data_IF_499821566543
#
_entry.id   IF_499821566543
#
_cell.length_a   1.000
_cell.length_b   1.000
_cell.length_c   1.000
_cell.angle_alpha   90.00
_cell.angle_beta   90.00
_cell.angle_gamma   90.00
#
_symmetry.space_group_name_H-M   'P 1'
#
loop_
_entity.id
_entity.type
_entity.pdbx_description
1 polymer ?
#
# COMPACT_ATOMS: atom_id res chain seq x y z
N UNK A 1 12.47 17.55 3.97
CA UNK A 1 13.48 16.16 3.36
C UNK A 1 12.49 15.48 2.78
N UNK A 2 12.82 14.85 1.86
CA UNK A 2 12.13 13.79 1.43
C UNK A 2 12.16 12.87 1.79
N UNK A 3 11.28 12.09 2.49
CA UNK A 3 11.72 10.79 3.11
C UNK A 3 12.18 9.50 2.10
N UNK A 4 13.09 8.60 2.83
CA UNK A 4 13.69 7.23 2.26
C UNK A 4 12.47 6.51 1.35
N UNK A 5 12.30 6.41 0.15
CA UNK A 5 11.24 5.30 -0.11
C UNK A 5 12.11 4.04 -0.34
N UNK A 6 11.51 2.75 0.36
CA UNK A 6 12.56 1.51 0.53
C UNK A 6 11.61 0.31 -0.39
N UNK A 7 12.25 -0.89 -0.86
CA UNK A 7 11.66 -1.64 -1.35
C UNK A 7 11.93 -3.19 -0.30
N UNK A 8 11.23 -3.51 -0.34
CA UNK A 8 10.63 -4.87 0.60
C UNK A 8 10.24 -6.17 -0.34
N UNK A 9 10.89 -7.47 0.20
CA UNK A 9 10.12 -7.96 -0.48
C UNK A 9 8.43 -8.81 0.27
N UNK A 10 8.32 -9.76 -0.57
CA UNK A 10 6.82 -10.25 0.30
C UNK A 10 7.23 -11.11 1.41
N UNK A 11 8.36 -11.46 1.50
CA UNK A 11 9.07 -12.05 2.61
C UNK A 11 8.88 -11.01 4.08
N UNK A 12 9.80 -9.79 4.26
CA UNK A 12 9.86 -9.12 4.93
C UNK A 12 8.40 -7.98 4.86
N UNK A 13 7.23 -8.11 3.65
CA UNK A 13 6.10 -8.02 4.18
C UNK A 13 5.28 -8.62 4.68
N UNK A 14 5.44 -10.24 4.61
CA UNK A 14 4.57 -10.89 6.16
C UNK A 14 5.31 -11.04 7.54
N UNK A 15 6.48 -10.50 7.55
CA UNK A 15 6.90 -10.16 9.14
C UNK A 15 6.11 -8.94 9.59
N UNK A 16 6.58 -7.74 8.40
CA UNK A 16 6.45 -6.14 9.01
C UNK A 16 4.44 -6.19 9.25
N UNK A 17 3.89 -6.75 8.02
CA UNK A 17 2.09 -6.81 8.53
C UNK A 17 1.77 -6.94 9.79
N UNK A 18 2.35 -8.27 10.57
CA UNK A 18 1.56 -8.10 12.14
C UNK A 18 1.63 -7.71 13.20
N UNK A 19 2.77 -5.66 12.44
CA UNK A 19 2.47 -5.00 13.29
C UNK A 19 1.18 -3.96 12.77
N UNK A 20 -0.18 -3.62 13.91
CA UNK A 20 -0.78 -2.89 13.53
C UNK A 20 -1.04 -1.15 13.47
N UNK A 21 0.36 -0.94 13.17
CA UNK A 21 0.84 0.41 12.47
C UNK A 21 1.08 0.49 11.37
N UNK A 22 0.89 -0.91 10.35
CA UNK A 22 1.33 -0.80 8.99
C UNK A 22 -0.21 -0.63 7.98
N UNK A 23 -0.24 -0.03 7.18
CA UNK A 23 -0.97 -0.02 6.02
C UNK A 23 -0.30 -0.74 4.55
N UNK A 24 -0.99 -1.39 4.36
CA UNK A 24 -0.59 -1.55 2.90
C UNK A 24 -1.69 -1.10 1.86
N UNK A 25 -0.88 -0.55 0.51
CA UNK A 25 -1.52 0.15 0.37
C UNK A 25 -1.77 -0.41 -1.80
N UNK A 26 -3.03 -0.53 -2.05
CA UNK A 26 -2.97 -1.54 -3.59
C UNK A 26 -3.22 -0.32 -4.40
N UNK A 27 -2.86 0.56 -5.44
CA UNK A 27 -2.52 1.15 -6.10
C UNK A 27 -3.12 0.34 -7.74
N UNK A 28 -3.62 -0.66 -7.49
CA UNK A 28 -4.17 -1.43 -8.43
C UNK A 28 -5.42 -0.58 -9.22
N UNK A 29 -6.14 -0.83 -10.80
CA UNK A 29 -7.46 -0.17 -11.04
C UNK A 29 -7.99 -1.50 -10.83
N UNK A 30 -9.04 -1.64 -12.01
CA UNK A 30 -10.27 -2.88 -12.03
C UNK A 30 -9.96 -4.21 -11.97
N UNK A 31 -8.82 -4.29 -12.19
CA UNK A 31 -7.93 -5.77 -12.38
C UNK A 31 -7.79 -6.42 -10.66
N UNK A 32 -7.82 -5.63 -9.83
CA UNK A 32 -7.80 -6.07 -8.29
C UNK A 32 -9.04 -6.54 -8.20
N UNK A 33 -10.31 -6.40 -9.12
CA UNK A 33 -11.25 -7.13 -8.44
C UNK A 33 -11.44 -8.97 -8.67
N UNK A 34 -10.88 -8.92 -9.75
CA UNK A 34 -10.85 -9.94 -10.67
C UNK A 34 -9.43 -11.45 -10.05
N UNK A 35 -8.55 -10.89 -9.67
CA UNK A 35 -6.99 -11.23 -9.47
C UNK A 35 -7.19 -12.23 -7.73
N UNK A 36 -7.84 -10.90 -6.80
CA UNK A 36 -8.02 -10.56 -5.91
C UNK A 36 -6.92 -10.02 -5.17
N UNK A 37 -6.40 -10.04 -4.18
CA UNK A 37 -5.61 -8.83 -3.36
C UNK A 37 -5.14 -9.12 -1.71
N UNK A 38 -4.13 -8.89 -1.84
CA UNK A 38 -3.33 -9.00 -0.23
C UNK A 38 -4.16 -8.65 0.83
N UNK A 39 -4.57 -9.84 1.87
CA UNK A 39 -5.39 -9.46 3.04
C UNK A 39 -5.36 -8.33 3.97
N UNK A 40 -6.15 -7.36 4.04
CA UNK A 40 -5.61 -6.07 4.89
C UNK A 40 -5.51 -4.95 3.71
N UNK A 41 -5.18 -5.44 2.78
CA UNK A 41 -4.73 -3.93 2.00
C UNK A 41 -5.71 -3.14 1.38
N UNK A 42 -6.01 -1.93 1.55
CA UNK A 42 -6.53 -0.38 1.33
C UNK A 42 -6.27 -0.66 0.01
N UNK A 43 -7.47 -0.29 -0.92
CA UNK A 43 -7.54 -0.12 -2.60
C UNK A 43 -7.67 1.53 -3.11
N UNK A 44 -6.75 2.03 -3.26
CA UNK A 44 -6.48 3.21 -3.81
C UNK A 44 -6.06 3.44 -5.37
N UNK A 45 -7.20 2.99 -6.40
CA UNK A 45 -6.25 2.74 -7.87
C UNK A 45 -5.37 3.76 -8.38
N UNK A 46 -4.67 3.98 -9.35
CA UNK A 46 -3.60 4.86 -9.41
C UNK A 46 -3.70 6.32 -10.17
N UNK A 47 -5.21 5.77 -10.91
CA UNK A 47 -5.82 7.07 -12.11
C UNK A 47 -6.56 8.13 -11.20
N UNK A 48 -6.88 7.72 -9.97
CA UNK A 48 -7.97 8.64 -8.79
C UNK A 48 -6.76 8.94 -7.46
N UNK A 49 -5.76 8.28 -7.65
CA UNK A 49 -4.75 8.21 -6.46
C UNK A 49 -4.51 9.84 -5.75
N UNK A 50 -4.21 10.68 -7.05
CA UNK A 50 -4.21 12.10 -6.29
C UNK A 50 -4.94 12.99 -5.75
N UNK A 51 -6.44 12.48 -6.01
CA UNK A 51 -7.97 13.11 -5.65
C UNK A 51 -8.34 12.53 -3.95
N UNK A 52 -7.85 11.44 -4.26
CA UNK A 52 -8.19 10.07 -3.07
C UNK A 52 -6.82 10.45 -1.84
N UNK A 53 -5.02 11.04 -2.31
CA UNK A 53 -4.46 11.41 -1.15
C UNK A 53 -5.61 11.97 0.17
N UNK A 54 -5.93 12.74 0.08
CA UNK A 54 -6.62 13.25 1.60
C UNK A 54 -7.66 11.97 2.54
N UNK A 55 -8.24 11.13 1.40
CA UNK A 55 -9.11 9.70 2.28
C UNK A 55 -7.96 9.17 2.41
N UNK A 56 -6.72 8.46 1.86
CA UNK A 56 -5.63 7.86 2.10
C UNK A 56 -5.14 8.11 3.35
N UNK A 57 -5.21 9.42 3.72
CA UNK A 57 -4.36 10.03 4.84
C UNK A 57 -5.19 9.62 6.13
N UNK A 58 -6.12 9.81 6.08
CA UNK A 58 -7.71 10.01 7.31
C UNK A 58 -7.45 8.16 6.93
N UNK A 59 -7.63 7.41 6.41
CA UNK A 59 -7.70 5.92 6.32
C UNK A 59 -6.37 5.39 6.94
N UNK A 60 -5.48 5.87 6.97
CA UNK A 60 -4.02 5.51 7.45
C UNK A 60 -3.78 6.23 8.75
N UNK A 61 -4.21 7.17 9.20
CA UNK A 61 -4.07 7.89 10.56
C UNK A 61 -3.69 6.52 11.79
N UNK A 62 -2.98 7.24 12.34
CA UNK A 62 -2.66 6.07 13.72
C UNK A 62 -1.46 5.06 12.98
N UNK A 63 -1.28 5.50 11.60
CA UNK A 63 -0.02 3.95 11.08
C UNK A 63 0.88 4.67 11.13
N UNK A 64 2.45 3.89 11.34
CA UNK A 64 3.30 4.67 11.14
C UNK A 64 4.34 4.10 9.71
N UNK A 65 3.57 3.63 9.41
CA UNK A 65 4.65 2.70 7.99
C UNK A 65 3.30 2.44 7.14
N UNK A 66 3.65 2.49 5.25
CA UNK A 66 2.63 2.26 4.38
C UNK A 66 3.63 1.77 3.57
N UNK A 67 3.36 0.63 3.10
CA UNK A 67 3.42 -0.26 1.96
C UNK A 67 2.79 -0.20 0.35
N UNK A 68 3.39 0.22 -0.32
CA UNK A 68 2.67 0.35 -1.78
C UNK A 68 3.12 -0.59 -2.46
N UNK A 69 1.95 -1.21 -3.08
CA UNK A 69 1.78 -2.12 -4.31
C UNK A 69 1.19 -1.87 -6.10
N UNK A 70 1.36 -2.07 -7.04
CA UNK A 70 1.02 -2.78 -7.95
C UNK A 70 0.81 -4.28 -8.46
N UNK A 71 0.82 -4.41 -9.81
CA UNK A 71 0.69 -5.83 -10.75
C UNK A 71 1.90 -6.22 -9.79
N UNK A 72 3.00 -5.02 -10.98
CA UNK A 72 4.62 -5.66 -10.80
C UNK A 72 5.66 -4.91 -9.89
N UNK A 73 4.46 -3.39 -9.74
CA UNK A 73 5.28 -2.39 -8.87
C UNK A 73 6.65 -1.86 -9.78
N UNK A 74 6.23 -1.63 -10.86
CA UNK A 74 7.47 -1.13 -11.79
C UNK A 74 7.01 0.09 -12.12
N UNK A 75 5.82 0.40 -12.31
CA UNK A 75 5.42 2.35 -12.61
C UNK A 75 4.52 2.61 -11.46
N UNK A 76 3.25 2.20 -11.37
CA UNK A 76 2.08 2.78 -10.75
C UNK A 76 2.09 2.49 -9.09
N UNK A 77 2.53 1.52 -8.58
CA UNK A 77 3.38 1.57 -6.76
C UNK A 77 4.40 2.87 -7.00
N UNK A 78 6.05 2.75 -7.40
CA UNK A 78 6.77 3.40 -7.68
C UNK A 78 6.40 5.23 -7.48
N UNK A 79 5.20 5.58 -8.28
CA UNK A 79 4.73 6.87 -8.91
C UNK A 79 3.59 7.52 -7.55
N UNK A 80 3.29 6.32 -6.91
CA UNK A 80 1.71 6.72 -5.68
C UNK A 80 2.66 6.96 -4.76
N UNK A 81 3.91 6.38 -4.25
CA UNK A 81 4.39 6.02 -3.11
C UNK A 81 5.28 7.45 -3.69
N UNK A 82 5.91 8.09 -4.18
CA UNK A 82 6.46 9.13 -4.05
C UNK A 82 5.50 10.32 -3.87
N UNK A 83 4.20 10.42 -4.67
CA UNK A 83 3.60 11.62 -4.51
C UNK A 83 2.28 11.70 -3.40
N UNK A 84 1.93 10.46 -2.54
CA UNK A 84 1.94 10.19 -1.11
C UNK A 84 3.18 11.12 -0.10
N UNK A 85 4.47 10.19 -0.50
CA UNK A 85 6.00 11.13 0.35
C UNK A 85 5.68 12.68 0.38
N UNK A 86 5.30 13.18 -1.13
CA UNK A 86 5.55 14.59 -1.23
C UNK A 86 4.34 15.09 -0.78
N UNK A 87 2.99 14.60 -0.49
CA UNK A 87 1.88 15.15 0.19
C UNK A 87 2.05 15.20 1.42
N UNK A 88 2.39 14.39 2.21
CA UNK A 88 2.52 14.11 3.74
C UNK A 88 3.90 14.89 4.09
N UNK A 89 5.07 15.12 3.13
CA UNK A 89 5.57 16.26 3.54
C UNK A 89 5.32 17.67 3.42
N UNK A 90 4.29 17.99 3.14
CA UNK A 90 3.70 19.19 2.57
C UNK A 90 3.13 19.60 4.24
N UNK A 91 2.32 18.60 4.55
CA UNK A 91 0.80 18.91 5.30
C UNK A 91 1.74 18.49 7.15
N UNK A 92 3.26 18.69 6.85
CA UNK A 92 3.56 18.29 8.25
C UNK A 92 3.35 17.05 8.96
N UNK A 93 4.18 16.71 10.11
CA UNK A 93 4.62 14.99 10.56
C UNK A 93 3.56 14.89 11.49
N UNK A 94 2.38 15.52 11.70
CA UNK A 94 1.45 15.04 12.72
C UNK A 94 0.72 13.84 12.54
N UNK A 95 1.02 12.91 10.85
CA UNK A 95 0.00 12.38 11.61
C UNK A 95 1.17 10.73 11.31
N UNK A 96 2.36 10.99 11.84
CA UNK A 96 3.25 10.08 12.30
C UNK A 96 3.86 8.57 11.30
N UNK A 97 3.71 9.15 10.30
CA UNK A 97 3.96 8.67 9.34
C UNK A 97 5.63 8.54 8.81
N UNK A 98 6.24 7.35 9.41
CA UNK A 98 7.64 7.53 9.41
C UNK A 98 7.87 6.93 7.98
N UNK A 99 8.00 5.85 7.89
CA UNK A 99 8.06 5.05 6.81
C UNK A 99 7.03 4.57 5.61
N UNK A 100 7.54 5.34 4.19
CA UNK A 100 7.06 4.69 3.39
C UNK A 100 8.43 3.78 2.07
N UNK A 101 6.98 2.42 1.89
CA UNK A 101 8.04 1.34 1.41
C UNK A 101 6.93 0.47 0.19
N UNK A 102 7.96 0.06 -0.94
CA UNK A 102 6.87 -0.53 -1.87
C UNK A 102 7.54 -2.00 -1.87
N UNK A 103 6.45 -2.65 -2.35
CA UNK A 103 6.39 -4.14 -2.23
C UNK A 103 6.89 -4.14 -3.96
N UNK A 104 8.26 -5.26 -3.71
CA UNK A 104 8.95 -5.57 -4.67
C UNK A 104 7.78 -6.49 -5.25
N UNK A 105 8.20 -6.99 -6.68
CA UNK A 105 7.51 -7.71 -8.05
C UNK A 105 5.98 -7.69 -7.53
N UNK A 106 5.12 -6.64 -6.81
CA UNK A 106 3.77 -6.51 -6.70
C UNK A 106 2.84 -7.74 -6.28
N UNK A 107 1.96 -7.42 -6.83
CA UNK A 107 0.67 -8.67 -6.34
C UNK A 107 1.26 -10.12 -7.00
N UNK A 108 1.57 -9.68 -8.45
CA UNK A 108 2.04 -10.95 -9.33
C UNK A 108 3.05 -11.91 -8.18
N UNK A 109 4.39 -11.23 -7.77
CA UNK A 109 5.08 -11.91 -6.96
C UNK A 109 4.45 -12.34 -5.89
N UNK A 110 4.04 -11.73 -4.81
CA UNK A 110 3.03 -12.28 -3.84
C UNK A 110 2.04 -13.17 -4.03
N UNK A 111 1.13 -13.65 -5.38
CA UNK A 111 0.76 -14.87 -5.43
C UNK A 111 1.17 -15.69 -5.60
N UNK A 112 2.08 -15.18 -6.95
CA UNK A 112 3.65 -16.56 -7.54
C UNK A 112 4.06 -17.16 -6.24
N UNK A 113 3.94 -16.50 -4.70
CA UNK A 113 4.80 -17.16 -3.62
C UNK A 113 4.09 -17.67 -2.91
N UNK A 114 3.18 -18.27 -3.61
CA UNK A 114 1.63 -18.88 -2.65
C UNK A 114 1.17 -18.64 -1.46
N UNK A 115 1.23 -16.61 -1.16
CA UNK A 115 0.74 -16.35 -0.08
C UNK A 115 -0.72 -16.02 -0.01
N UNK A 116 -1.04 -15.76 1.27
CA UNK A 116 -2.25 -15.31 1.53
C UNK A 116 -3.03 -14.36 0.76
N UNK A 117 -4.33 -14.55 -0.13
CA UNK A 117 -5.05 -13.54 -0.79
C UNK A 117 -5.75 -13.47 -0.78
N UNK A 118 -7.09 -12.33 -0.48
CA UNK A 118 -8.24 -11.97 0.13
C UNK A 118 -8.85 -11.44 -1.78
N UNK A 119 -10.26 -12.22 -1.74
CA UNK A 119 -10.78 -12.27 -3.21
C UNK A 119 -12.50 -11.39 -2.56
N UNK A 120 -12.56 -10.70 -1.38
CA UNK A 120 -13.81 -9.87 -1.07
C UNK A 120 -13.49 -8.60 -2.24
N UNK A 121 -15.28 -8.08 -1.98
CA UNK A 121 -15.32 -7.21 -2.98
C UNK A 121 -15.07 -5.60 -2.34
N UNK A 122 -14.93 -6.00 -1.02
CA UNK A 122 -14.93 -4.71 -0.22
C UNK A 122 -13.64 -3.52 -0.81
N UNK A 123 -13.99 -1.96 -0.30
CA UNK A 123 -12.46 -1.37 -0.15
C UNK A 123 -11.65 -1.64 0.44
N UNK A 124 -12.05 -1.93 1.96
CA UNK A 124 -11.50 -2.26 2.82
C UNK A 124 -11.48 -4.10 3.06
N UNK A 125 -10.54 -4.57 2.80
CA UNK A 125 -10.51 -6.27 3.02
C UNK A 125 -10.68 -6.02 4.73
N UNK A 126 -11.90 -7.05 5.00
CA UNK A 126 -12.17 -7.30 6.42
C UNK A 126 -11.43 -8.48 7.18
N UNK A 127 -10.63 -9.30 6.40
CA UNK A 127 -9.92 -10.52 6.39
C UNK A 127 -9.29 -9.89 8.27
N UNK A 128 -9.98 -9.82 9.01
CA UNK A 128 -8.56 -10.16 10.08
C UNK A 128 -7.35 -11.12 10.02
N UNK A 129 -6.29 -10.20 10.19
CA UNK A 129 -4.68 -10.83 10.43
C UNK A 129 -4.98 -12.06 11.59
#
# INVERSE_FOLDING_TARGET
>A
MARSIRYITGSQLLNVRRHPNIAIVDVRDDERSYDGHIAGSLHFPSDTFLDNLPTLLEATKGKDTLVFHCALSQVRGPKCARRFSDYVSEINDEMGIKNVMILERGYNGWEASGRPVCRCTNNACKVEL
#
